data_IF_467104306465
#
_entry.id   IF_467104306465
#
_cell.length_a   1.000
_cell.length_b   1.000
_cell.length_c   1.000
_cell.angle_alpha   90.00
_cell.angle_beta   90.00
_cell.angle_gamma   90.00
#
_symmetry.space_group_name_H-M   'P 1'
#
loop_
_entity.id
_entity.type
_entity.pdbx_description
1 polymer ?
#
# COMPACT_ATOMS: atom_id res chain seq x y z
N UNK A 1 -5.26 -24.24 10.44
CA UNK A 1 -5.20 -22.96 10.94
C UNK A 1 -3.98 -21.87 10.26
N UNK A 2 -3.23 -22.27 9.22
CA UNK A 2 -2.62 -21.06 8.62
C UNK A 2 -3.51 -20.40 7.63
N UNK A 3 -4.44 -21.13 7.15
CA UNK A 3 -5.49 -20.07 6.50
C UNK A 3 -5.77 -18.78 7.15
N UNK A 4 -6.34 -19.37 8.41
CA UNK A 4 -7.57 -18.38 9.42
C UNK A 4 -6.47 -17.45 9.59
N UNK A 5 -5.37 -17.74 9.99
CA UNK A 5 -3.64 -16.91 10.22
C UNK A 5 -4.44 -16.08 9.26
N UNK A 6 -3.69 -16.04 7.89
CA UNK A 6 -3.72 -15.32 6.90
C UNK A 6 -5.01 -14.18 6.67
N UNK A 7 -6.19 -14.84 7.12
CA UNK A 7 -7.56 -13.94 6.93
C UNK A 7 -7.13 -12.84 7.92
N UNK A 8 -6.68 -13.67 9.40
CA UNK A 8 -6.78 -12.56 10.55
C UNK A 8 -5.88 -11.36 10.21
N UNK A 9 -4.52 -11.72 10.03
CA UNK A 9 -3.61 -10.90 9.16
C UNK A 9 -4.00 -10.15 8.07
N UNK A 10 -5.15 -10.08 7.16
CA UNK A 10 -5.26 -9.46 6.02
C UNK A 10 -6.46 -8.85 6.50
N UNK A 11 -7.44 -9.06 7.90
CA UNK A 11 -8.12 -8.44 8.10
C UNK A 11 -7.80 -7.30 9.46
N UNK A 12 -6.27 -7.81 9.90
CA UNK A 12 -5.77 -6.34 10.53
C UNK A 12 -4.97 -5.40 9.64
N UNK A 13 -4.74 -5.67 8.73
CA UNK A 13 -3.56 -4.89 7.63
C UNK A 13 -4.53 -3.80 6.96
N UNK A 14 -5.95 -4.53 6.60
CA UNK A 14 -6.75 -3.64 6.16
C UNK A 14 -7.30 -2.64 6.91
N UNK A 15 -7.21 -2.67 7.72
CA UNK A 15 -7.85 -1.39 9.61
C UNK A 15 -6.57 -0.42 9.40
N UNK A 16 -5.51 -0.39 9.10
CA UNK A 16 -4.16 0.34 9.00
C UNK A 16 -4.43 1.36 7.70
N UNK A 17 -3.62 2.53 8.07
CA UNK A 17 -3.89 3.50 7.53
C UNK A 17 -2.34 3.74 6.65
N UNK A 18 -2.12 4.62 5.92
CA UNK A 18 -0.60 4.48 5.33
C UNK A 18 0.36 4.72 6.36
N UNK A 19 0.31 5.93 7.23
CA UNK A 19 0.87 6.20 7.75
C UNK A 19 1.34 5.23 8.81
N UNK A 20 0.49 4.05 9.48
CA UNK A 20 0.97 3.59 10.53
C UNK A 20 1.39 2.13 9.54
N UNK A 21 1.12 1.72 8.33
CA UNK A 21 1.41 0.99 7.31
C UNK A 21 3.15 1.37 6.89
N UNK A 22 3.41 2.38 7.17
CA UNK A 22 4.49 3.42 6.69
C UNK A 22 5.44 2.60 8.01
N UNK A 23 5.19 2.76 9.39
CA UNK A 23 5.70 3.09 10.23
C UNK A 23 6.52 1.77 10.87
N UNK A 24 4.94 0.46 10.74
CA UNK A 24 5.23 -0.57 10.40
C UNK A 24 6.58 -1.60 9.91
N UNK A 25 6.59 -1.01 8.45
CA UNK A 25 7.51 -0.87 7.42
C UNK A 25 8.64 -1.05 7.79
N UNK A 26 9.23 0.53 8.19
CA UNK A 26 10.26 0.71 8.80
C UNK A 26 10.80 -0.04 9.93
N UNK A 27 9.99 -0.21 10.84
CA UNK A 27 10.28 -0.98 12.17
C UNK A 27 10.80 -1.88 11.66
N UNK A 28 10.12 -2.98 10.79
CA UNK A 28 10.79 -4.11 10.55
C UNK A 28 11.76 -3.88 9.31
N UNK A 29 11.89 -3.24 8.51
CA UNK A 29 13.27 -2.94 7.73
C UNK A 29 14.25 -2.19 8.83
N UNK A 30 14.46 -2.14 10.28
CA UNK A 30 15.33 -1.49 10.62
C UNK A 30 15.65 -2.86 11.57
N UNK A 31 14.88 -3.84 12.34
CA UNK A 31 15.08 -5.33 12.32
C UNK A 31 15.81 -6.08 11.88
N UNK A 32 15.34 -6.10 9.74
CA UNK A 32 16.09 -7.03 9.00
C UNK A 32 17.60 -6.01 9.18
N UNK A 33 17.64 -4.77 9.39
CA UNK A 33 19.50 -4.47 8.79
C UNK A 33 20.10 -5.37 10.40
N UNK A 34 19.73 -5.29 11.44
CA UNK A 34 20.51 -5.25 12.81
C UNK A 34 20.91 -6.97 12.62
N UNK A 35 21.40 -7.80 12.39
CA UNK A 35 22.32 -9.00 12.13
C UNK A 35 22.03 -10.08 11.25
N UNK A 36 22.08 -11.52 11.27
CA UNK A 36 22.17 -12.50 11.04
C UNK A 36 20.85 -13.44 10.49
N UNK A 37 20.95 -14.44 9.18
CA UNK A 37 19.87 -15.09 9.39
C UNK A 37 19.05 -16.10 10.44
N UNK A 38 18.85 -15.65 11.60
CA UNK A 38 18.25 -15.95 12.64
C UNK A 38 16.43 -15.81 12.39
N UNK A 39 16.20 -17.30 13.40
CA UNK A 39 14.45 -17.27 13.42
C UNK A 39 13.57 -15.94 13.26
N UNK A 40 14.29 -14.91 14.15
CA UNK A 40 13.77 -13.32 14.85
C UNK A 40 13.70 -12.77 13.28
N UNK A 41 14.94 -12.96 12.82
CA UNK A 41 15.14 -12.30 11.46
C UNK A 41 14.31 -12.55 10.44
N UNK A 42 14.15 -13.69 10.24
CA UNK A 42 13.17 -14.29 9.19
C UNK A 42 11.98 -14.00 9.42
N UNK A 43 11.46 -14.08 10.56
CA UNK A 43 10.09 -13.48 10.97
C UNK A 43 9.87 -11.73 10.71
N UNK A 44 11.04 -11.43 11.04
CA UNK A 44 10.80 -9.52 10.25
C UNK A 44 10.92 -9.40 8.96
N UNK A 45 11.64 -10.43 8.27
CA UNK A 45 11.66 -10.17 6.72
C UNK A 45 10.29 -11.44 6.26
N UNK A 46 9.70 -11.87 6.83
CA UNK A 46 7.91 -12.19 6.59
C UNK A 46 7.18 -11.13 6.86
N UNK A 47 7.43 -10.83 7.73
CA UNK A 47 6.47 -9.21 8.43
C UNK A 47 6.71 -7.85 7.37
N UNK A 48 7.88 -7.82 7.01
CA UNK A 48 8.35 -6.93 5.98
C UNK A 48 7.45 -7.05 4.50
N UNK A 49 7.53 -8.51 4.14
CA UNK A 49 7.18 -9.16 2.95
C UNK A 49 5.61 -8.67 2.88
N UNK A 50 5.01 -9.06 3.68
CA UNK A 50 3.59 -9.04 3.68
C UNK A 50 3.35 -7.46 4.05
N UNK A 51 3.33 -6.66 4.24
CA UNK A 51 3.36 -5.38 5.07
C UNK A 51 3.57 -4.19 3.53
N UNK A 52 4.64 -4.76 2.87
CA UNK A 52 4.98 -4.10 1.57
C UNK A 52 4.29 -4.55 0.93
N UNK A 53 3.91 -5.77 0.09
CA UNK A 53 2.79 -5.98 -0.68
C UNK A 53 1.69 -5.20 -0.66
N UNK A 54 1.14 -4.85 0.74
CA UNK A 54 -0.18 -4.10 1.01
C UNK A 54 -0.19 -3.17 0.55
N UNK A 55 0.70 -2.37 0.77
CA UNK A 55 1.19 -0.95 0.49
C UNK A 55 1.23 -0.91 -1.59
N UNK A 56 2.21 -1.47 -1.81
CA UNK A 56 1.95 -1.78 -3.58
C UNK A 56 0.92 -2.25 -3.95
N UNK A 57 -0.36 -3.03 -3.19
CA UNK A 57 -1.69 -3.02 -3.91
C UNK A 57 -2.51 -2.29 -3.38
N UNK A 58 -2.19 -1.25 -2.26
CA UNK A 58 -2.84 0.05 -1.97
C UNK A 58 -2.83 1.41 -3.23
N UNK A 59 -1.22 1.37 -3.22
CA UNK A 59 -1.08 2.13 -4.54
C UNK A 59 -1.54 1.95 -6.04
N UNK A 60 -1.79 0.48 -6.38
CA UNK A 60 -2.52 -0.13 -7.43
C UNK A 60 -3.52 0.25 -7.47
N UNK A 61 -4.47 0.19 -6.58
CA UNK A 61 -5.64 0.32 -5.91
C UNK A 61 -6.05 2.28 -6.48
N UNK A 62 -5.26 3.33 -5.77
CA UNK A 62 -5.33 4.49 -5.80
C UNK A 62 -5.24 4.65 -7.46
N UNK A 63 -4.24 4.10 -7.83
CA UNK A 63 -3.78 4.05 -9.34
C UNK A 63 -4.63 4.19 -10.05
N UNK A 64 -5.70 2.83 -10.44
CA UNK A 64 -6.76 2.28 -10.95
C UNK A 64 -8.35 3.31 -10.91
N UNK A 65 -7.90 4.10 -9.21
CA UNK A 65 -8.88 4.80 -9.08
C UNK A 65 -9.29 6.63 -9.51
N UNK A 66 -7.80 6.88 -9.65
CA UNK A 66 -7.47 7.88 -10.23
C UNK A 66 -7.48 7.60 -12.11
N UNK A 67 -7.40 6.66 -12.61
CA UNK A 67 -7.59 6.54 -13.82
C UNK A 67 -8.84 6.42 -14.23
N UNK A 68 -9.93 6.65 -13.37
CA UNK A 68 -11.23 5.52 -13.71
C UNK A 68 -12.12 6.96 -13.30
N UNK A 69 -11.63 8.06 -12.44
CA UNK A 69 -12.18 9.22 -12.68
C UNK A 69 -12.28 10.00 -14.06
N UNK A 70 -13.53 10.23 -14.47
CA UNK A 70 -13.52 11.12 -15.72
C UNK A 70 -13.12 12.07 -15.26
N UNK A 71 -12.29 12.89 -16.62
CA UNK A 71 -11.86 14.31 -16.23
C UNK A 71 -13.27 15.12 -16.56
N UNK A 72 -13.44 15.47 -14.92
CA UNK A 72 -14.38 16.52 -15.16
C UNK A 72 -14.08 17.15 -15.91
N UNK A 73 -14.93 18.00 -16.88
CA UNK A 73 -15.05 18.56 -18.21
C UNK A 73 -14.47 20.01 -17.90
N UNK A 74 -12.88 20.50 -18.38
CA UNK A 74 -12.95 21.32 -18.63
C UNK A 74 -13.81 21.87 -19.60
N UNK A 75 -14.37 22.26 -20.00
CA UNK A 75 -15.36 22.86 -21.11
C UNK A 75 -14.53 23.86 -21.95
N UNK A 76 -14.18 23.59 -23.12
CA UNK A 76 -13.55 24.91 -23.93
C UNK A 76 -14.22 25.54 -24.01
N UNK A 77 -13.72 26.86 -23.35
CA UNK A 77 -14.39 27.79 -23.59
C UNK A 77 -14.42 27.97 -24.66
N UNK A 78 -15.29 28.25 -25.70
CA UNK A 78 -15.60 28.20 -27.51
C UNK A 78 -15.60 29.72 -27.80
N UNK A 79 -14.76 30.54 -27.56
CA UNK A 79 -14.61 32.20 -28.07
C UNK A 79 -15.14 32.76 -29.38
N UNK A 80 -16.78 32.62 -29.35
CA UNK A 80 -17.56 33.01 -30.88
C UNK A 80 -16.40 34.16 -31.36
N UNK A 81 -15.51 34.44 -32.03
CA UNK A 81 -15.18 35.10 -33.04
C UNK A 81 -16.10 35.88 -34.43
N UNK A 82 -16.78 36.87 -33.68
CA UNK A 82 -17.18 37.48 -34.82
C UNK A 82 -16.68 37.88 -36.27
N UNK A 83 -16.86 37.56 -37.32
CA UNK A 83 -16.58 37.87 -38.41
C UNK A 83 -17.64 39.04 -38.88
#
# INVERSE_FOLDING_TARGET
>A
MIPEALEKIADNVLSLDESDLAALLDYYKSRMAQGEPTRSWERAVIAYFVLNGIRIKNTLKQGKLRRQQPTRGKTPHLCLVKA
#
